data_IF_480762950935
#
_entry.id   IF_480762950935
#
_cell.length_a   1.000
_cell.length_b   1.000
_cell.length_c   1.000
_cell.angle_alpha   90.00
_cell.angle_beta   90.00
_cell.angle_gamma   90.00
#
_symmetry.space_group_name_H-M   'P 1'
#
loop_
_entity.id
_entity.type
_entity.pdbx_description
1 polymer ?
#
# COMPACT_ATOMS: atom_id res chain seq x y z
N UNK A 1 9.23 4.82 8.53
CA UNK A 1 8.38 4.64 7.38
C UNK A 1 7.07 4.84 7.38
N UNK A 2 5.78 5.48 6.98
CA UNK A 2 4.72 5.94 6.87
C UNK A 2 4.52 4.72 5.23
N UNK A 3 3.07 3.59 5.34
CA UNK A 3 2.82 3.24 3.81
C UNK A 3 1.15 3.50 4.39
N UNK A 4 0.40 4.30 3.43
CA UNK A 4 -0.55 3.99 3.13
C UNK A 4 -1.05 2.68 1.85
N UNK A 5 -2.34 2.15 1.92
CA UNK A 5 -2.55 0.94 1.16
C UNK A 5 -3.82 0.92 0.48
N UNK A 6 -4.24 1.17 -0.41
CA UNK A 6 -5.48 1.39 -1.04
C UNK A 6 -6.00 -0.14 -2.00
N UNK A 7 -6.96 -0.64 -1.47
CA UNK A 7 -7.45 -2.11 -1.99
C UNK A 7 -7.95 -1.56 -3.18
N UNK A 8 -7.74 -2.20 -4.47
CA UNK A 8 -9.22 -2.25 -5.41
C UNK A 8 -9.15 -3.58 -5.70
N UNK A 9 -10.31 -4.17 -6.59
CA UNK A 9 -10.57 -5.77 -7.23
C UNK A 9 -9.31 -6.34 -7.47
N UNK A 10 -8.75 -5.79 -8.76
CA UNK A 10 -7.42 -6.62 -8.81
C UNK A 10 -6.26 -6.37 -8.67
N UNK A 11 -6.10 -4.67 -8.13
CA UNK A 11 -4.75 -4.06 -7.88
C UNK A 11 -4.95 -3.46 -6.31
N UNK A 12 -3.46 -3.31 -5.71
CA UNK A 12 -3.44 -2.45 -4.77
C UNK A 12 -2.69 -1.55 -5.04
N UNK A 13 -3.04 -0.25 -4.70
CA UNK A 13 -2.22 1.31 -4.53
C UNK A 13 -1.29 1.49 -2.95
N UNK A 14 0.26 1.78 -3.44
CA UNK A 14 0.95 2.00 -1.95
C UNK A 14 1.20 3.36 -1.90
N UNK A 15 1.29 4.17 -0.91
CA UNK A 15 2.18 5.26 -1.11
C UNK A 15 3.18 4.52 0.34
N UNK A 16 4.14 5.06 -0.50
CA UNK A 16 5.56 4.99 0.98
C UNK A 16 6.29 6.56 1.19
N UNK A 17 6.40 7.07 2.12
CA UNK A 17 6.50 7.77 2.96
C UNK A 17 7.50 7.79 3.78
N UNK A 18 8.55 8.39 3.25
CA UNK A 18 10.45 8.34 4.59
C UNK A 18 9.78 9.26 5.32
N UNK A 19 9.91 9.34 6.96
CA UNK A 19 9.91 10.52 7.60
C UNK A 19 11.10 11.43 7.49
N UNK A 20 10.64 12.67 7.86
CA UNK A 20 11.61 13.90 7.52
C UNK A 20 12.05 13.93 6.24
N UNK A 21 11.42 13.33 4.85
CA UNK A 21 11.54 13.83 3.49
C UNK A 21 10.00 14.52 3.01
N UNK A 22 10.60 15.34 2.18
CA UNK A 22 9.00 15.98 1.24
C UNK A 22 8.32 15.14 -0.16
N UNK A 23 9.23 13.75 -0.08
CA UNK A 23 9.06 12.92 -1.22
C UNK A 23 8.63 11.57 -0.84
N UNK A 24 7.28 10.62 -1.35
CA UNK A 24 6.97 9.81 -1.39
C UNK A 24 6.82 9.15 -2.46
N UNK A 25 6.71 7.90 -2.75
CA UNK A 25 6.49 7.49 -4.02
C UNK A 25 5.26 6.34 -3.99
N UNK A 26 4.64 6.43 -5.35
CA UNK A 26 3.21 5.31 -5.29
C UNK A 26 3.95 4.58 -6.40
N UNK A 27 3.36 3.60 -5.85
CA UNK A 27 2.95 1.92 -6.77
C UNK A 27 1.88 0.86 -6.54
N UNK A 28 1.38 0.29 -7.72
CA UNK A 28 0.57 -0.67 -7.99
C UNK A 28 1.12 -1.95 -7.89
N UNK A 29 0.25 -2.38 -7.35
CA UNK A 29 0.33 -4.57 -7.15
C UNK A 29 -0.41 -5.04 -7.58
N UNK A 30 -0.43 -6.06 -8.27
CA UNK A 30 -1.85 -7.03 -8.60
C UNK A 30 -2.25 -7.47 -7.07
N UNK A 31 -3.30 -8.26 -7.15
CA UNK A 31 -4.11 -8.80 -5.41
C UNK A 31 -3.54 -9.60 -5.75
N UNK A 32 -2.82 -10.54 -6.78
CA UNK A 32 -1.97 -11.83 -6.99
C UNK A 32 -1.23 -12.62 -6.01
N UNK A 33 -1.08 -13.62 -5.37
CA UNK A 33 0.03 -14.36 -4.66
C UNK A 33 1.56 -13.57 -5.05
N UNK A 34 2.06 -13.26 -5.88
CA UNK A 34 3.03 -12.95 -6.45
C UNK A 34 3.08 -11.40 -6.48
N UNK A 35 1.93 -10.75 -6.40
CA UNK A 35 1.81 -9.30 -6.23
C UNK A 35 2.10 -8.55 -4.64
N UNK A 36 1.37 -9.54 -4.09
CA UNK A 36 1.54 -9.51 -2.08
C UNK A 36 3.62 -9.80 -2.03
N UNK A 37 3.81 -10.90 -2.86
CA UNK A 37 5.45 -11.41 -2.57
C UNK A 37 6.02 -9.90 -2.81
N UNK A 38 5.79 -9.42 -4.25
CA UNK A 38 6.64 -8.57 -4.51
C UNK A 38 6.85 -7.03 -3.25
N UNK A 39 5.50 -7.13 -3.63
CA UNK A 39 5.31 -5.32 -1.85
C UNK A 39 5.95 -5.89 -0.89
N UNK A 40 5.76 -6.98 -0.45
CA UNK A 40 6.19 -7.48 0.93
C UNK A 40 8.39 -7.03 0.82
N UNK A 41 8.73 -7.96 -0.36
CA UNK A 41 9.98 -7.71 -0.84
C UNK A 41 10.79 -6.69 -0.76
N UNK A 42 9.92 -5.68 -1.05
CA UNK A 42 10.52 -4.46 -1.29
C UNK A 42 10.09 -3.19 -0.15
N UNK A 43 9.07 -3.89 0.48
CA UNK A 43 8.84 -3.24 2.14
C UNK A 43 10.06 -3.36 2.56
N UNK A 44 10.47 -4.57 2.40
CA UNK A 44 12.19 -5.36 3.49
C UNK A 44 12.95 -4.82 3.06
N UNK A 45 13.45 -4.67 2.13
CA UNK A 45 14.67 -4.19 1.35
C UNK A 45 14.50 -2.32 1.41
N UNK A 46 13.57 -1.73 1.86
CA UNK A 46 13.14 -0.53 1.49
C UNK A 46 13.58 0.32 3.36
N UNK A 47 13.25 -0.82 4.32
CA UNK A 47 13.62 -0.96 5.41
C UNK A 47 14.98 -0.69 6.07
N UNK A 48 15.51 0.47 6.25
CA UNK A 48 16.63 0.66 6.91
C UNK A 48 16.55 0.02 8.03
N UNK A 49 17.42 -1.26 8.81
CA UNK A 49 17.58 -1.64 10.03
C UNK A 49 17.86 -1.11 10.85
N UNK A 50 16.38 -1.37 11.87
CA UNK A 50 15.77 -0.40 12.71
C UNK A 50 14.62 0.30 13.04
N UNK A 51 14.74 0.33 11.63
CA UNK A 51 13.27 1.73 11.48
C UNK A 51 12.15 0.63 11.54
N UNK A 52 11.14 1.72 12.52
CA UNK A 52 9.87 0.80 12.45
C UNK A 52 8.83 0.95 10.80
N UNK A 53 8.38 0.26 10.63
CA UNK A 53 7.46 -0.01 9.38
C UNK A 53 5.85 0.66 10.01
N UNK A 54 5.21 1.46 9.58
CA UNK A 54 3.61 1.88 10.03
C UNK A 54 2.83 1.14 8.80
N UNK A 55 1.87 1.00 8.72
CA UNK A 55 0.93 0.41 7.92
C UNK A 55 -0.21 0.70 7.90
N UNK A 56 -1.07 1.68 6.96
CA UNK A 56 -2.38 2.00 7.66
C UNK A 56 -2.86 1.47 6.42
N UNK A 57 -4.38 0.59 6.00
CA UNK A 57 -4.96 -0.02 4.72
C UNK A 57 -6.08 0.55 5.09
N UNK A 58 -6.76 1.28 3.77
CA UNK A 58 -7.81 1.46 3.83
C UNK A 58 -8.83 0.38 3.06
N UNK A 59 -9.77 0.00 3.99
CA UNK A 59 -10.61 -1.03 4.19
C UNK A 59 -12.01 -0.01 2.47
N UNK A 60 -12.00 -0.47 1.53
CA UNK A 60 -12.99 -0.55 0.86
C UNK A 60 -14.08 0.50 0.62
N UNK A 61 -14.06 1.93 1.43
CA UNK A 61 -14.88 2.96 2.10
C UNK A 61 -15.61 3.01 0.78
N UNK A 62 -15.28 3.21 -0.59
CA UNK A 62 -15.97 3.45 -1.88
C UNK A 62 -16.69 2.36 -2.29
N UNK A 63 -16.60 1.11 -2.07
CA UNK A 63 -17.41 -0.08 -2.62
C UNK A 63 -18.92 -0.09 -2.24
N UNK A 64 -19.25 0.38 -0.77
CA UNK A 64 -20.80 0.63 -0.45
C UNK A 64 -21.19 1.43 -1.30
N UNK A 65 -20.46 2.61 -1.65
CA UNK A 65 -21.27 4.00 -2.34
C UNK A 65 -21.73 3.62 -3.82
N UNK A 66 -20.78 2.44 -4.38
CA UNK A 66 -20.90 2.51 -5.87
C UNK A 66 -21.94 1.34 -5.79
N UNK A 67 -21.56 -0.09 -4.94
CA UNK A 67 -22.72 -1.44 -5.11
C UNK A 67 -24.05 -0.87 -4.71
N UNK A 68 -24.31 -0.17 -4.02
CA UNK A 68 -25.99 0.66 -4.04
C UNK A 68 -25.93 1.26 -5.30
N UNK A 69 -25.98 2.02 -6.37
CA UNK A 69 -25.67 2.83 -7.36
C UNK A 69 -25.51 2.15 -8.36
N UNK A 70 -25.11 1.01 -8.65
CA UNK A 70 -24.95 0.49 -9.94
C UNK A 70 -25.84 -0.58 -9.96
#
# INVERSE_FOLDING_TARGET
>A
MYVGVELHKTQFTVCVMKEGTEGGYFRKYPTTEKGHEVFLHELRQGNDVGREVKVAVESTGNTRYFNDRV
#
